data_IF_523789918130
#
_entry.id   IF_523789918130
#
_cell.length_a   1.000
_cell.length_b   1.000
_cell.length_c   1.000
_cell.angle_alpha   90.00
_cell.angle_beta   90.00
_cell.angle_gamma   90.00
#
_symmetry.space_group_name_H-M   'P 1'
#
loop_
_entity.id
_entity.type
_entity.pdbx_description
1 polymer ?
#
# COMPACT_ATOMS: atom_id res chain seq x y z
N UNK A 1 -33.39 38.46 30.09
CA UNK A 1 -32.90 38.24 28.52
C UNK A 1 -32.38 36.56 28.81
N UNK A 2 -33.51 35.34 28.83
CA UNK A 2 -33.23 34.11 29.11
C UNK A 2 -32.45 33.67 28.01
N UNK A 3 -30.95 32.95 28.00
CA UNK A 3 -30.22 32.63 27.42
C UNK A 3 -31.18 31.07 27.08
N UNK A 4 -31.46 30.68 25.68
CA UNK A 4 -32.06 29.61 25.47
C UNK A 4 -30.95 28.11 26.14
N UNK A 5 -31.88 27.12 26.78
CA UNK A 5 -30.73 26.28 27.04
C UNK A 5 -29.92 25.53 26.15
N UNK A 6 -28.62 25.23 26.22
CA UNK A 6 -27.73 24.54 24.82
C UNK A 6 -27.57 23.40 25.01
N UNK A 7 -28.38 22.72 23.77
CA UNK A 7 -28.13 21.37 24.29
C UNK A 7 -26.84 20.75 24.39
N UNK A 8 -26.13 20.15 25.30
CA UNK A 8 -25.12 19.91 25.95
C UNK A 8 -24.40 18.51 24.70
N UNK A 9 -25.20 17.81 24.22
CA UNK A 9 -24.84 17.25 22.68
C UNK A 9 -24.67 17.49 21.48
N UNK A 10 -24.79 18.90 21.37
CA UNK A 10 -24.00 19.82 20.48
C UNK A 10 -22.28 20.10 21.03
N UNK A 11 -22.39 20.62 22.16
CA UNK A 11 -20.68 20.66 22.53
C UNK A 11 -19.94 19.80 23.17
N UNK A 12 -18.63 20.20 23.04
CA UNK A 12 -17.47 19.93 23.56
C UNK A 12 -16.50 20.49 24.68
N UNK A 13 -16.29 19.62 25.61
CA UNK A 13 -15.11 19.83 26.45
C UNK A 13 -13.80 20.06 26.41
N UNK A 14 -12.62 20.05 26.56
CA UNK A 14 -11.30 20.17 26.29
C UNK A 14 -10.50 19.83 27.68
N UNK A 15 -9.99 18.82 27.40
CA UNK A 15 -9.14 17.81 27.99
C UNK A 15 -7.68 18.51 28.21
N UNK A 16 -6.69 18.61 28.97
CA UNK A 16 -5.25 18.77 29.11
C UNK A 16 -4.57 17.39 29.50
N UNK A 17 -3.49 17.32 28.50
CA UNK A 17 -2.69 16.16 29.08
C UNK A 17 -0.96 16.47 28.51
N UNK A 18 0.05 15.82 28.71
CA UNK A 18 0.80 15.89 28.15
C UNK A 18 1.24 15.42 26.40
N UNK A 19 2.09 16.17 25.18
CA UNK A 19 2.14 15.46 24.42
C UNK A 19 2.00 14.04 23.80
N UNK A 20 2.83 13.90 24.09
CA UNK A 20 2.99 12.66 24.12
C UNK A 20 1.95 11.53 24.41
N UNK A 21 1.10 12.24 25.52
CA UNK A 21 -0.13 11.50 25.60
C UNK A 21 -1.44 11.62 25.30
N UNK A 22 -1.44 12.09 24.20
CA UNK A 22 -2.29 13.01 23.39
C UNK A 22 -3.33 11.44 22.73
N UNK A 23 -2.69 10.94 22.22
CA UNK A 23 -3.20 9.74 21.33
C UNK A 23 -3.72 8.83 21.99
N UNK A 24 -2.71 7.96 23.00
CA UNK A 24 -3.15 7.31 23.68
C UNK A 24 -4.35 7.34 25.00
N UNK A 25 -4.86 8.86 25.51
CA UNK A 25 -5.34 9.17 26.31
C UNK A 25 -6.57 8.71 25.24
N UNK A 26 -6.52 9.51 24.15
CA UNK A 26 -8.00 9.69 23.31
C UNK A 26 -8.48 8.35 22.85
N UNK A 27 -8.13 7.19 22.53
CA UNK A 27 -7.56 5.88 22.89
C UNK A 27 -8.34 5.22 23.69
N UNK A 28 -7.90 5.36 24.89
CA UNK A 28 -8.27 4.89 25.76
C UNK A 28 -9.41 5.44 26.47
N UNK A 29 -10.13 6.33 26.53
CA UNK A 29 -10.96 7.14 26.79
C UNK A 29 -12.43 6.59 25.86
N UNK A 30 -12.06 6.47 24.80
CA UNK A 30 -13.19 5.31 23.03
C UNK A 30 -13.04 4.38 24.02
N UNK A 31 -12.17 3.81 24.17
CA UNK A 31 -12.30 2.05 24.31
C UNK A 31 -12.61 1.98 25.61
N UNK A 32 -13.09 3.05 26.74
CA UNK A 32 -14.15 3.09 27.69
C UNK A 32 -15.58 3.41 27.35
N UNK A 33 -15.76 3.57 26.34
CA UNK A 33 -17.45 3.87 25.43
C UNK A 33 -17.73 5.46 25.89
N UNK A 34 -16.48 6.25 25.33
CA UNK A 34 -16.45 7.77 25.35
C UNK A 34 -16.42 8.40 24.14
N UNK A 35 -17.31 9.38 24.07
CA UNK A 35 -16.92 10.01 23.14
C UNK A 35 -16.25 10.85 22.96
N UNK A 36 -15.22 10.79 22.12
CA UNK A 36 -13.62 11.04 22.24
C UNK A 36 -13.19 11.61 21.40
N UNK A 37 -12.64 12.66 21.12
CA UNK A 37 -11.45 13.15 19.85
C UNK A 37 -10.60 13.84 20.00
N UNK A 38 -9.36 13.10 19.24
CA UNK A 38 -7.97 13.69 19.10
C UNK A 38 -7.66 14.17 17.66
N UNK A 39 -7.06 15.39 16.80
CA UNK A 39 -7.18 15.43 15.49
C UNK A 39 -6.03 14.90 15.56
N UNK A 40 -5.39 14.12 14.52
CA UNK A 40 -5.03 13.42 13.96
C UNK A 40 -4.14 13.51 12.46
N UNK A 41 -2.69 13.58 12.80
CA UNK A 41 -1.92 13.51 11.12
C UNK A 41 -0.79 12.44 10.76
N UNK A 42 -1.27 11.88 10.18
CA UNK A 42 0.04 10.74 9.77
C UNK A 42 1.22 11.03 9.07
N UNK A 43 2.80 10.64 10.10
CA UNK A 43 3.78 11.27 9.33
C UNK A 43 4.50 10.46 9.21
N UNK A 44 5.22 10.36 8.13
CA UNK A 44 6.59 9.23 7.87
C UNK A 44 7.92 9.91 8.15
N UNK A 45 8.35 8.94 9.30
CA UNK A 45 9.22 9.13 10.14
C UNK A 45 10.46 7.86 10.03
N UNK A 46 11.63 8.06 10.57
CA UNK A 46 12.45 6.88 10.60
C UNK A 46 11.62 5.90 11.60
N UNK A 47 12.66 4.31 11.33
CA UNK A 47 11.96 4.01 12.47
C UNK A 47 13.08 3.75 13.69
N UNK A 48 12.33 4.03 14.62
CA UNK A 48 13.13 3.90 16.43
C UNK A 48 13.87 2.14 16.06
N UNK A 49 15.46 2.60 17.00
CA UNK A 49 16.71 1.75 16.94
C UNK A 49 17.27 1.43 15.91
N UNK A 50 17.37 1.95 14.97
CA UNK A 50 17.71 1.91 13.36
C UNK A 50 19.45 2.09 12.99
N UNK A 51 20.39 2.33 14.69
CA UNK A 51 21.37 2.58 14.75
C UNK A 51 22.38 1.61 14.08
N UNK A 52 21.82 0.89 14.03
CA UNK A 52 23.30 -0.79 13.41
C UNK A 52 23.23 -0.67 11.90
N UNK A 53 21.53 -0.76 11.64
CA UNK A 53 21.13 -0.32 10.42
C UNK A 53 22.00 0.74 9.66
N UNK A 54 22.21 1.96 9.80
CA UNK A 54 22.75 2.56 9.60
C UNK A 54 24.32 2.16 9.23
N UNK A 55 25.19 1.86 10.20
CA UNK A 55 26.57 1.16 10.89
C UNK A 55 26.51 0.05 9.36
N UNK A 56 25.88 -0.45 9.00
CA UNK A 56 26.29 -1.84 8.13
C UNK A 56 25.26 -0.92 6.40
N UNK A 57 25.46 0.34 6.46
CA UNK A 57 25.23 1.07 5.27
C UNK A 57 23.64 0.68 4.51
N UNK A 58 23.21 0.15 5.66
CA UNK A 58 21.33 0.00 4.92
C UNK A 58 20.49 1.61 5.23
N UNK A 59 19.95 1.29 4.63
CA UNK A 59 18.72 2.36 3.92
C UNK A 59 17.92 2.19 5.30
N UNK A 60 17.75 3.58 6.11
CA UNK A 60 16.49 3.73 7.12
C UNK A 60 14.67 3.41 6.98
N UNK A 61 14.77 2.28 7.71
CA UNK A 61 13.38 1.56 7.44
C UNK A 61 12.87 3.38 7.80
N UNK A 62 11.86 3.64 7.12
CA UNK A 62 10.44 4.80 7.16
C UNK A 62 9.35 4.45 7.83
N UNK A 63 8.96 4.38 8.29
CA UNK A 63 7.37 3.79 9.30
C UNK A 63 6.40 5.31 9.25
N UNK A 64 5.45 4.92 8.96
CA UNK A 64 4.07 5.78 9.04
C UNK A 64 3.47 5.55 10.62
N UNK A 65 3.54 6.70 11.13
CA UNK A 65 3.41 7.08 12.60
C UNK A 65 2.13 8.40 12.95
N UNK A 66 0.93 7.73 13.33
CA UNK A 66 -0.14 8.87 13.84
C UNK A 66 0.40 9.97 14.73
N UNK A 67 0.47 11.06 14.80
CA UNK A 67 0.77 11.75 15.53
C UNK A 67 -0.35 13.43 15.60
N UNK A 68 -0.71 13.56 17.08
CA UNK A 68 -1.58 14.97 17.32
C UNK A 68 -1.53 16.35 16.11
N UNK A 69 -2.17 16.90 15.63
CA UNK A 69 -1.95 17.79 15.06
C UNK A 69 -2.18 18.90 16.42
N UNK A 70 -2.78 19.06 17.44
CA UNK A 70 -2.89 19.61 18.84
C UNK A 70 -2.28 18.94 20.43
N UNK A 71 -0.95 18.75 19.69
CA UNK A 71 -0.87 18.09 21.10
C UNK A 71 -0.64 18.68 22.51
N UNK A 72 -1.46 17.78 23.39
CA UNK A 72 -1.88 18.12 24.49
C UNK A 72 -3.15 18.32 24.62
N UNK A 73 -4.07 18.40 23.72
CA UNK A 73 -5.62 18.74 23.93
C UNK A 73 -6.06 17.61 23.08
N UNK A 74 -7.49 17.35 24.00
CA UNK A 74 -8.53 16.56 23.49
C UNK A 74 -9.42 16.75 23.76
N UNK A 75 -10.58 16.71 22.48
CA UNK A 75 -12.35 17.35 22.86
C UNK A 75 -12.93 16.09 23.89
N UNK A 76 -13.98 16.05 24.40
CA UNK A 76 -15.07 15.27 24.89
C UNK A 76 -16.22 15.81 24.84
N UNK A 77 -17.30 14.90 24.90
CA UNK A 77 -18.36 15.52 24.89
C UNK A 77 -18.62 15.98 26.43
N UNK A 78 -19.51 17.20 26.25
CA UNK A 78 -19.74 18.20 27.13
C UNK A 78 -20.79 17.42 28.66
N UNK A 79 -21.36 16.46 28.02
CA UNK A 79 -22.60 15.57 28.62
C UNK A 79 -21.91 15.07 29.78
N UNK A 80 -20.37 14.41 29.39
CA UNK A 80 -19.86 13.98 30.37
C UNK A 80 -18.66 14.12 31.12
N UNK A 81 -18.89 15.50 30.98
CA UNK A 81 -17.77 15.92 31.93
C UNK A 81 -17.63 16.23 33.77
N UNK A 82 -18.59 15.49 34.01
CA UNK A 82 -18.62 14.98 35.48
C UNK A 82 -18.05 13.49 35.44
N UNK A 83 -18.52 12.52 34.83
CA UNK A 83 -17.44 11.44 34.79
C UNK A 83 -16.39 11.59 34.31
N UNK A 84 -15.55 12.52 33.60
CA UNK A 84 -14.33 13.17 32.97
C UNK A 84 -13.41 13.39 34.05
N UNK A 85 -13.98 14.34 34.55
CA UNK A 85 -13.69 15.20 36.03
C UNK A 85 -13.23 13.76 36.90
N UNK A 86 -14.42 13.04 37.15
CA UNK A 86 -14.19 12.05 38.25
C UNK A 86 -13.34 10.97 38.06
N UNK A 87 -13.50 10.86 36.67
CA UNK A 87 -11.75 10.03 36.17
C UNK A 87 -10.50 10.54 36.60
N UNK A 88 -10.31 11.99 36.12
CA UNK A 88 -9.12 12.53 35.91
C UNK A 88 -8.69 12.69 37.62
N UNK A 89 -9.64 12.73 38.99
CA UNK A 89 -9.21 12.44 40.17
C UNK A 89 -9.05 11.39 40.86
N UNK A 90 -9.01 10.06 39.96
CA UNK A 90 -8.87 8.77 40.03
C UNK A 90 -7.65 8.75 40.32
N UNK A 91 -6.75 8.24 41.39
CA UNK A 91 -5.09 7.52 41.40
C UNK A 91 -5.37 6.46 40.71
N UNK A 92 -6.31 5.22 40.90
CA UNK A 92 -5.86 3.65 40.12
C UNK A 92 -6.65 4.30 38.93
N UNK A 93 -6.98 5.23 38.36
CA UNK A 93 -7.17 5.34 36.74
C UNK A 93 -6.20 4.56 35.70
N UNK A 94 -7.22 3.77 35.07
CA UNK A 94 -6.42 3.41 33.68
C UNK A 94 -6.06 4.13 33.35
N UNK A 95 -6.46 5.37 32.60
CA UNK A 95 -6.26 6.35 31.88
C UNK A 95 -4.75 6.49 32.05
N UNK A 96 -4.22 7.44 30.86
CA UNK A 96 -3.17 8.05 31.01
C UNK A 96 -3.34 9.35 32.16
N UNK A 97 -2.46 10.12 32.58
CA UNK A 97 -2.91 11.64 33.74
C UNK A 97 -3.42 12.79 32.26
N UNK A 98 -4.22 13.02 32.89
CA UNK A 98 -4.95 14.23 32.52
C UNK A 98 -5.79 15.08 33.32
N UNK A 99 -6.38 16.22 32.93
CA UNK A 99 -7.16 17.10 33.36
C UNK A 99 -8.48 18.08 32.58
N UNK A 100 -9.08 18.00 33.16
CA UNK A 100 -10.26 18.81 32.30
C UNK A 100 -9.71 20.66 32.14
N UNK A 101 -9.61 21.22 31.05
CA UNK A 101 -9.11 22.25 31.06
C UNK A 101 -10.01 23.65 31.45
N UNK A 102 -9.65 24.08 32.16
CA UNK A 102 -10.54 25.39 33.26
C UNK A 102 -10.14 26.82 32.90
N UNK A 103 -10.92 27.78 32.28
CA UNK A 103 -10.92 29.04 32.22
C UNK A 103 -11.53 29.69 33.17
N UNK A 104 -11.42 30.48 34.17
CA UNK A 104 -11.93 31.07 35.11
C UNK A 104 -12.87 30.35 36.20
N UNK A 105 -12.23 29.09 36.33
CA UNK A 105 -12.96 27.74 37.19
C UNK A 105 -14.02 26.93 36.45
N UNK A 106 -14.35 27.40 35.50
CA UNK A 106 -14.97 26.85 34.42
C UNK A 106 -14.51 25.94 33.52
N UNK A 107 -15.03 25.37 32.87
CA UNK A 107 -14.90 24.55 31.44
C UNK A 107 -15.36 25.13 30.21
N UNK A 108 -14.24 26.00 29.49
CA UNK A 108 -15.06 25.86 28.20
C UNK A 108 -15.51 25.05 27.61
N UNK A 109 -16.75 25.25 26.93
CA UNK A 109 -17.61 24.31 25.85
C UNK A 109 -17.66 25.20 24.86
N UNK A 110 -17.09 24.14 23.83
CA UNK A 110 -16.65 24.04 22.37
C UNK A 110 -18.04 23.62 21.38
N UNK A 111 -18.23 24.19 20.66
CA UNK A 111 -19.71 23.94 19.58
C UNK A 111 -19.05 23.28 19.14
N UNK A 112 -19.67 22.10 18.50
CA UNK A 112 -19.01 21.17 17.32
C UNK A 112 -18.58 22.20 15.99
N UNK A 113 -19.06 22.95 15.16
CA UNK A 113 -19.34 24.01 14.51
C UNK A 113 -17.50 24.60 15.03
N UNK A 114 -17.38 25.03 16.06
CA UNK A 114 -15.90 25.34 16.13
C UNK A 114 -14.49 24.64 15.82
N UNK A 115 -15.10 23.21 15.96
CA UNK A 115 -14.33 22.26 15.83
C UNK A 115 -14.27 22.19 14.25
N UNK A 116 -14.64 22.90 13.27
CA UNK A 116 -14.84 22.14 11.78
C UNK A 116 -13.64 22.92 11.20
N UNK A 117 -12.59 23.51 11.71
CA UNK A 117 -11.18 24.17 10.92
C UNK A 117 -10.77 22.86 11.15
N UNK A 118 -10.24 22.25 12.19
CA UNK A 118 -9.69 21.49 12.72
C UNK A 118 -9.58 19.93 12.23
N UNK A 119 -10.98 20.01 11.62
CA UNK A 119 -11.55 18.68 10.77
C UNK A 119 -11.33 18.95 9.23
N UNK A 120 -11.17 19.61 9.05
CA UNK A 120 -10.68 20.30 7.52
C UNK A 120 -9.23 19.93 7.80
N UNK A 121 -8.15 20.26 9.03
CA UNK A 121 -7.00 20.16 8.51
C UNK A 121 -6.65 18.44 8.52
N UNK A 122 -7.45 18.11 9.70
CA UNK A 122 -7.20 16.28 9.73
C UNK A 122 -7.62 16.14 8.26
N UNK A 123 -8.35 16.50 7.69
CA UNK A 123 -9.05 15.66 6.14
C UNK A 123 -7.95 16.20 4.95
N UNK A 124 -7.24 17.09 5.29
CA UNK A 124 -6.32 17.24 4.23
C UNK A 124 -5.27 16.80 4.41
N UNK A 125 -4.39 16.76 5.70
CA UNK A 125 -3.28 15.71 6.01
C UNK A 125 -3.68 14.42 5.47
N UNK A 126 -4.53 14.02 5.56
CA UNK A 126 -5.10 12.80 5.47
C UNK A 126 -5.20 12.34 3.48
N UNK A 127 -6.04 13.28 2.69
CA UNK A 127 -6.05 13.51 1.53
C UNK A 127 -4.54 13.53 0.97
N UNK A 128 -3.20 14.45 1.84
CA UNK A 128 -1.82 14.51 1.39
C UNK A 128 -1.51 13.04 1.09
N UNK A 129 -1.57 12.10 2.40
CA UNK A 129 -0.91 11.16 2.56
C UNK A 129 -1.66 9.85 1.73
N UNK A 130 -2.89 9.70 1.29
CA UNK A 130 -3.44 8.97 0.24
C UNK A 130 -2.95 9.19 -1.09
N UNK A 131 -2.73 10.97 -1.03
CA UNK A 131 -1.66 10.94 -2.79
C UNK A 131 -0.20 10.58 -2.70
N UNK A 132 -0.01 10.37 -1.75
CA UNK A 132 1.77 9.92 -1.81
C UNK A 132 1.55 8.44 -1.95
N UNK A 133 0.85 7.59 -1.30
CA UNK A 133 0.75 6.37 -1.41
C UNK A 133 0.02 6.07 -2.53
N UNK A 134 -0.69 6.15 -3.41
CA UNK A 134 -0.92 6.16 -4.53
C UNK A 134 0.16 6.98 -5.28
N UNK A 135 1.06 7.68 -5.54
CA UNK A 135 2.15 7.80 -5.87
C UNK A 135 3.22 6.95 -6.27
N UNK A 136 3.42 6.22 -5.25
CA UNK A 136 4.40 5.11 -4.59
C UNK A 136 4.08 4.37 -5.32
N UNK A 137 2.84 3.90 -5.29
CA UNK A 137 2.39 2.85 -5.91
C UNK A 137 2.11 2.40 -7.26
N UNK A 138 1.67 3.53 -8.07
CA UNK A 138 2.26 3.40 -9.25
C UNK A 138 3.21 3.31 -10.19
N UNK A 139 4.27 4.39 -9.29
CA UNK A 139 6.03 4.09 -9.28
C UNK A 139 6.41 2.81 -9.21
N UNK A 140 5.96 1.89 -8.34
CA UNK A 140 5.73 0.35 -7.97
C UNK A 140 5.56 -0.52 -9.07
N UNK A 141 4.23 -0.06 -9.66
CA UNK A 141 3.84 -0.88 -10.93
C UNK A 141 4.53 -0.74 -11.94
N UNK A 142 5.05 0.62 -12.49
CA UNK A 142 6.23 1.15 -13.09
C UNK A 142 7.14 0.21 -13.88
N UNK A 143 7.71 0.16 -12.47
CA UNK A 143 8.99 -0.17 -12.03
C UNK A 143 8.92 -2.08 -12.42
N UNK A 144 7.56 -2.50 -11.40
CA UNK A 144 7.93 -3.82 -11.50
C UNK A 144 7.03 -4.23 -13.10
N UNK A 145 6.79 -3.57 -13.94
CA UNK A 145 6.18 -3.62 -15.54
C UNK A 145 7.78 -3.82 -15.95
N UNK A 146 8.43 -2.47 -16.20
CA UNK A 146 9.57 -2.57 -16.49
C UNK A 146 10.58 -3.80 -16.56
N UNK A 147 10.69 -4.22 -15.42
CA UNK A 147 11.21 -5.58 -14.89
C UNK A 147 10.58 -6.97 -15.73
N UNK A 148 9.35 -6.77 -15.68
CA UNK A 148 8.96 -8.09 -16.47
C UNK A 148 8.96 -8.68 -17.85
N UNK A 149 8.95 -6.64 -18.14
CA UNK A 149 9.45 -7.11 -20.02
C UNK A 149 11.13 -6.89 -19.95
N UNK A 150 11.94 -6.30 -18.93
CA UNK A 150 12.97 -7.14 -19.37
C UNK A 150 13.65 -8.11 -19.23
N UNK A 151 13.01 -9.14 -17.88
CA UNK A 151 13.27 -10.37 -17.99
C UNK A 151 12.68 -11.09 -19.27
N UNK A 152 11.61 -10.95 -19.68
CA UNK A 152 10.87 -11.71 -20.34
C UNK A 152 11.83 -11.26 -22.16
N UNK A 153 11.98 -9.80 -22.22
CA UNK A 153 13.09 -9.85 -23.02
C UNK A 153 14.79 -10.80 -22.71
N UNK A 154 15.03 -10.91 -22.31
CA UNK A 154 16.49 -11.31 -21.72
C UNK A 154 16.05 -13.03 -21.75
N UNK A 155 15.01 -13.43 -21.68
CA UNK A 155 14.90 -14.93 -21.77
C UNK A 155 14.55 -15.00 -23.14
N UNK A 156 13.90 -14.21 -24.07
CA UNK A 156 13.64 -14.10 -25.99
C UNK A 156 15.19 -14.22 -26.08
N UNK A 157 15.69 -13.37 -25.63
CA UNK A 157 17.62 -12.98 -25.91
C UNK A 157 18.23 -14.71 -26.00
N UNK A 158 17.85 -14.88 -24.67
CA UNK A 158 18.74 -16.26 -24.31
C UNK A 158 17.98 -17.54 -24.99
N UNK A 159 17.00 -17.69 -25.89
CA UNK A 159 16.83 -18.19 -26.12
C UNK A 159 17.03 -18.71 -27.92
N UNK A 160 17.36 -17.25 -28.45
CA UNK A 160 17.52 -17.13 -29.71
C UNK A 160 19.33 -17.25 -29.68
N UNK A 161 19.80 -17.22 -28.94
CA UNK A 161 21.28 -17.90 -28.77
C UNK A 161 21.50 -18.95 -29.03
N UNK A 162 20.30 -19.93 -28.04
CA UNK A 162 20.15 -21.48 -28.20
C UNK A 162 19.98 -21.80 -29.90
N UNK A 163 21.59 -22.17 -30.57
CA UNK A 163 21.52 -22.73 -32.00
C UNK A 163 21.03 -24.42 -31.98
N UNK A 164 19.79 -24.24 -32.87
CA UNK A 164 19.23 -25.89 -32.89
C UNK A 164 19.49 -25.75 -34.96
N UNK A 165 20.03 -27.03 -34.74
CA UNK A 165 20.27 -27.46 -36.34
C UNK A 165 19.33 -28.57 -36.46
N UNK A 166 18.66 -28.37 -37.24
CA UNK A 166 17.75 -30.06 -37.57
C UNK A 166 17.60 -30.03 -39.07
N UNK A 167 17.78 -31.58 -39.30
CA UNK A 167 17.74 -32.16 -40.46
C UNK A 167 16.56 -31.56 -41.34
N UNK A 168 17.15 -31.54 -42.81
CA UNK A 168 15.55 -31.54 -43.70
C UNK A 168 15.02 -33.09 -43.69
N UNK A 169 13.26 -32.84 -43.67
CA UNK A 169 12.83 -33.52 -43.81
C UNK A 169 12.28 -34.07 -42.29
N UNK A 170 13.18 -33.65 -41.44
CA UNK A 170 12.60 -33.83 -39.69
C UNK A 170 11.26 -33.17 -39.27
N UNK A 171 10.61 -34.13 -38.83
CA UNK A 171 9.01 -33.76 -38.36
C UNK A 171 9.06 -32.99 -37.07
N UNK A 172 7.93 -32.03 -36.93
CA UNK A 172 8.85 -31.17 -35.56
C UNK A 172 7.76 -30.45 -35.73
N UNK A 173 7.01 -30.02 -34.49
CA UNK A 173 6.36 -29.21 -33.63
C UNK A 173 6.32 -27.87 -33.39
N UNK A 174 5.40 -26.93 -33.96
CA UNK A 174 5.97 -25.45 -33.19
C UNK A 174 5.31 -25.00 -31.74
N UNK A 175 6.13 -25.16 -30.77
CA UNK A 175 6.33 -25.05 -29.33
C UNK A 175 5.62 -23.67 -28.62
N UNK A 176 6.18 -22.43 -29.07
CA UNK A 176 6.64 -21.24 -28.72
C UNK A 176 5.57 -19.87 -30.06
N UNK A 177 4.44 -20.19 -30.50
CA UNK A 177 3.71 -19.46 -30.94
C UNK A 177 2.44 -19.17 -30.98
N UNK A 178 2.05 -18.14 -30.63
CA UNK A 178 0.47 -18.43 -30.05
C UNK A 178 -0.58 -19.02 -30.83
N UNK A 179 -0.27 -18.45 -31.86
CA UNK A 179 -1.47 -18.81 -33.06
C UNK A 179 -1.03 -19.83 -33.95
N UNK A 180 -0.32 -20.59 -33.56
CA UNK A 180 0.75 -21.97 -34.37
C UNK A 180 0.49 -23.18 -33.40
N UNK A 181 1.27 -22.64 -32.33
CA UNK A 181 1.31 -24.04 -31.03
C UNK A 181 0.83 -25.11 -31.35
N UNK A 182 1.34 -26.30 -30.91
CA UNK A 182 1.00 -27.59 -31.36
C UNK A 182 1.06 -27.71 -32.90
N UNK A 183 1.14 -26.78 -33.74
CA UNK A 183 1.07 -27.67 -35.53
C UNK A 183 2.31 -27.89 -35.68
N UNK A 184 2.32 -29.11 -36.33
CA UNK A 184 3.12 -30.04 -36.85
C UNK A 184 3.41 -29.89 -38.65
N UNK A 185 4.37 -30.28 -38.67
CA UNK A 185 4.87 -29.72 -40.04
C UNK A 185 6.72 -30.79 -40.37
N UNK A 186 6.67 -30.20 -41.31
CA UNK A 186 8.46 -30.93 -41.92
C UNK A 186 9.50 -30.09 -42.44
N UNK A 187 10.41 -30.06 -41.79
CA UNK A 187 11.88 -29.04 -42.21
C UNK A 187 11.71 -28.98 -43.28
N UNK A 188 11.43 -28.29 -44.76
CA UNK A 188 12.02 -27.88 -46.12
C UNK A 188 13.69 -27.46 -45.67
N UNK A 189 13.92 -26.72 -45.89
CA UNK A 189 15.17 -25.91 -45.47
C UNK A 189 15.37 -24.99 -43.63
N UNK A 190 16.39 -25.12 -43.21
CA UNK A 190 17.15 -24.65 -41.90
C UNK A 190 18.19 -23.75 -42.48
N UNK A 191 18.35 -22.99 -41.02
CA UNK A 191 19.56 -22.67 -40.91
C UNK A 191 19.91 -22.49 -39.25
N UNK A 192 20.70 -22.10 -38.41
CA UNK A 192 21.06 -21.46 -37.21
C UNK A 192 19.85 -20.70 -36.65
N UNK A 193 19.16 -20.10 -37.03
CA UNK A 193 18.14 -18.93 -36.46
C UNK A 193 16.74 -19.33 -36.95
N UNK A 194 16.76 -19.85 -38.00
CA UNK A 194 15.15 -20.09 -38.34
C UNK A 194 15.18 -21.40 -39.15
N UNK A 195 13.70 -21.92 -39.58
CA UNK A 195 13.66 -23.37 -39.97
C UNK A 195 12.37 -22.59 -40.97
N UNK A 196 12.15 -23.15 -42.21
CA UNK A 196 11.02 -23.02 -43.14
C UNK A 196 10.34 -24.50 -42.95
N UNK A 197 9.36 -24.51 -42.35
CA UNK A 197 8.39 -25.46 -41.93
C UNK A 197 7.22 -25.88 -43.37
N UNK A 198 6.85 -26.93 -44.03
CA UNK A 198 5.93 -27.69 -44.67
C UNK A 198 5.41 -27.94 -43.75
N UNK A 199 3.25 -27.39 -43.71
CA UNK A 199 2.29 -28.14 -42.46
C UNK A 199 1.56 -28.78 -43.76
N UNK A 200 2.14 -29.13 -44.72
CA UNK A 200 1.10 -30.30 -45.87
C UNK A 200 0.26 -29.65 -46.33
N UNK A 201 0.69 -28.56 -47.09
CA UNK A 201 0.00 -27.55 -48.19
C UNK A 201 1.20 -26.27 -48.54
N UNK A 202 0.19 -25.39 -49.58
CA UNK A 202 0.81 -25.14 -50.50
C UNK A 202 1.84 -23.66 -49.87
N UNK A 203 2.24 -23.71 -48.78
CA UNK A 203 2.61 -22.29 -48.08
C UNK A 203 3.37 -22.94 -46.90
N UNK A 204 5.13 -22.94 -47.50
CA UNK A 204 5.84 -23.18 -46.52
C UNK A 204 6.27 -21.50 -45.36
N UNK A 205 6.39 -21.67 -44.35
CA UNK A 205 6.49 -20.58 -43.00
C UNK A 205 7.96 -20.65 -42.64
N UNK A 206 8.59 -19.39 -42.62
CA UNK A 206 9.83 -19.20 -41.71
C UNK A 206 9.48 -19.32 -40.54
N UNK A 207 9.59 -19.77 -39.74
CA UNK A 207 9.62 -19.76 -38.43
C UNK A 207 10.86 -19.83 -37.19
N UNK A 208 11.31 -19.07 -36.52
CA UNK A 208 13.01 -18.81 -35.84
C UNK A 208 12.79 -20.72 -35.03
N UNK A 209 14.18 -20.92 -35.17
CA UNK A 209 14.37 -22.28 -35.05
C UNK A 209 13.88 -22.73 -33.94
N UNK A 210 14.73 -21.97 -32.55
CA UNK A 210 14.35 -21.89 -31.06
C UNK A 210 12.67 -21.90 -30.64
N UNK A 211 11.86 -22.12 -31.96
CA UNK A 211 10.17 -22.00 -31.51
C UNK A 211 9.89 -23.41 -31.68
N UNK A 212 10.58 -24.18 -32.23
CA UNK A 212 10.60 -25.28 -32.76
C UNK A 212 10.92 -26.50 -31.93
N UNK A 213 10.40 -27.77 -31.98
CA UNK A 213 10.81 -29.15 -31.18
C UNK A 213 10.64 -30.49 -31.80
N UNK A 214 11.82 -31.02 -32.21
CA UNK A 214 11.50 -32.73 -33.01
C UNK A 214 9.70 -32.57 -32.27
N UNK A 215 9.11 -33.48 -33.23
CA UNK A 215 7.56 -33.90 -32.87
C UNK A 215 8.23 -35.43 -32.36
N UNK A 216 7.55 -35.81 -31.59
CA UNK A 216 7.60 -37.24 -30.94
C UNK A 216 6.65 -38.13 -31.80
N UNK A 217 5.85 -37.76 -32.83
CA UNK A 217 5.26 -38.38 -33.74
C UNK A 217 5.79 -39.29 -35.24
N UNK A 218 7.38 -38.89 -35.03
CA UNK A 218 8.04 -39.07 -36.29
C UNK A 218 8.96 -41.07 -35.44
N UNK A 219 8.16 -41.64 -34.99
CA UNK A 219 9.24 -42.67 -34.84
C UNK A 219 7.98 -44.31 -34.27
N UNK A 220 7.32 -44.31 -35.61
CA UNK A 220 7.08 -45.73 -35.76
C UNK A 220 6.18 -45.80 -36.86
N UNK A 221 6.86 -45.70 -38.35
CA UNK A 221 6.32 -46.45 -39.84
C UNK A 221 7.37 -47.58 -39.28
N UNK A 222 6.99 -48.44 -39.45
CA UNK A 222 7.96 -50.22 -39.93
C UNK A 222 7.49 -50.42 -41.20
#
# INVERSE_FOLDING_TARGET
>A
MISAPRNLDDMWCILSTSGGRTLPLARSLCDAGMEVWAPTRTIRRPAPGQRRNLLMGLRRKMIEVDVAILPGFVFARADRISDLAAIAHDPASPHPSFSVFQLGGRAPLVADSSLTGLRDEEAAAQATLAALREAESREAARRARAELMRTKRARRAALRRERRQFAIGEAVEIAEMPSMAGMTGRIIASNSTTATIDFGGAFPMQVEAWRVIPSALSGKAA
#
